data_IF_338321252614
#
_entry.id   IF_338321252614
#
_cell.length_a   1.000
_cell.length_b   1.000
_cell.length_c   1.000
_cell.angle_alpha   90.00
_cell.angle_beta   90.00
_cell.angle_gamma   90.00
#
_symmetry.space_group_name_H-M   'P 1'
#
loop_
_entity.id
_entity.type
_entity.pdbx_description
1 polymer ?
#
# COMPACT_ATOMS: atom_id res chain seq x y z
N UNK A 1 6.15 54.65 19.41
CA UNK A 1 5.39 54.92 19.63
C UNK A 1 4.28 54.46 19.96
N UNK A 2 3.23 54.05 21.53
CA UNK A 2 1.73 54.00 20.93
C UNK A 2 1.34 52.15 20.47
N UNK A 3 1.09 51.31 21.55
CA UNK A 3 0.15 51.25 22.62
C UNK A 3 -1.10 50.77 22.34
N UNK A 4 -1.50 49.69 23.01
CA UNK A 4 -3.12 48.99 23.54
C UNK A 4 -3.99 49.30 22.64
N UNK A 5 -5.07 48.42 22.92
CA UNK A 5 -5.87 47.56 23.92
C UNK A 5 -6.36 46.30 23.60
N UNK A 6 -6.04 44.91 24.17
CA UNK A 6 -6.64 44.59 25.37
C UNK A 6 -8.33 45.00 25.35
N UNK A 7 -9.15 43.98 25.29
CA UNK A 7 -10.32 43.60 25.97
C UNK A 7 -10.78 42.01 26.21
N UNK A 8 -10.95 41.76 27.23
CA UNK A 8 -11.29 40.59 27.90
C UNK A 8 -12.96 40.59 27.86
N UNK A 9 -13.69 39.16 28.02
CA UNK A 9 -14.71 39.31 29.03
C UNK A 9 -14.54 37.74 29.55
N UNK A 10 -15.20 37.13 30.96
CA UNK A 10 -15.20 36.05 31.43
C UNK A 10 -16.40 35.91 31.60
N UNK A 11 -16.61 34.56 31.92
CA UNK A 11 -17.60 34.07 33.36
C UNK A 11 -18.96 33.64 32.63
N UNK A 12 -19.61 32.62 32.82
CA UNK A 12 -19.86 32.05 34.45
C UNK A 12 -20.10 30.45 33.86
N UNK A 13 -19.57 29.22 34.82
CA UNK A 13 -19.97 29.01 36.29
C UNK A 13 -21.83 28.03 36.03
N UNK A 14 -21.46 26.80 35.89
CA UNK A 14 -22.23 25.86 36.18
C UNK A 14 -21.79 24.50 36.64
N UNK A 15 -21.94 24.44 38.00
CA UNK A 15 -21.58 23.57 38.88
C UNK A 15 -22.79 22.12 38.93
N UNK A 16 -21.71 20.78 38.60
CA UNK A 16 -22.47 19.61 39.73
C UNK A 16 -22.93 18.21 38.59
N UNK A 17 -22.20 17.45 38.82
CA UNK A 17 -22.12 16.60 40.47
C UNK A 17 -21.17 15.08 39.92
N UNK A 18 -20.71 14.88 40.79
CA UNK A 18 -20.24 13.45 40.80
C UNK A 18 -21.47 12.35 40.91
N UNK A 19 -21.41 10.86 40.73
CA UNK A 19 -21.55 9.95 41.03
C UNK A 19 -21.35 9.01 39.91
N UNK A 20 -20.55 8.17 41.33
CA UNK A 20 -20.20 6.73 41.37
C UNK A 20 -19.80 5.57 39.82
N UNK A 21 -18.72 4.87 39.51
CA UNK A 21 -18.42 3.79 39.49
C UNK A 21 -19.14 2.89 40.45
N UNK A 22 -19.65 1.85 39.41
CA UNK A 22 -19.54 0.65 39.84
C UNK A 22 -19.76 -0.14 39.01
N UNK A 23 -19.22 -1.24 38.77
CA UNK A 23 -18.54 -2.28 38.00
C UNK A 23 -20.21 -3.08 38.04
N UNK A 24 -19.66 -3.45 36.44
CA UNK A 24 -20.64 -4.77 36.21
C UNK A 24 -19.94 -5.59 35.15
N UNK A 25 -19.94 -6.45 35.83
CA UNK A 25 -19.30 -7.64 34.81
C UNK A 25 -19.48 -8.35 33.55
N UNK A 26 -19.12 -9.03 32.73
CA UNK A 26 -19.49 -9.25 31.37
C UNK A 26 -20.51 -9.67 30.81
N UNK A 27 -21.52 -8.94 30.41
CA UNK A 27 -22.70 -9.76 30.04
C UNK A 27 -22.21 -10.26 28.77
N UNK A 28 -23.36 -11.80 29.02
CA UNK A 28 -23.72 -12.59 28.09
C UNK A 28 -24.33 -12.00 27.11
N UNK A 29 -24.12 -11.40 25.78
CA UNK A 29 -24.70 -11.91 24.88
C UNK A 29 -25.89 -12.44 24.67
N UNK A 30 -27.12 -12.24 25.36
CA UNK A 30 -28.78 -13.19 24.79
C UNK A 30 -28.69 -12.75 23.25
N UNK A 31 -29.01 -14.72 22.71
CA UNK A 31 -28.96 -14.31 21.16
C UNK A 31 -30.28 -12.74 20.58
N UNK A 32 -30.21 -12.38 19.75
CA UNK A 32 -31.22 -11.61 19.05
C UNK A 32 -31.73 -12.56 18.12
N UNK A 33 -32.72 -12.62 18.19
CA UNK A 33 -34.06 -13.64 17.93
C UNK A 33 -34.05 -13.10 16.31
N UNK A 34 -33.89 -14.27 14.94
CA UNK A 34 -33.93 -14.29 14.01
C UNK A 34 -35.25 -13.17 13.74
N UNK A 35 -35.26 -12.30 13.14
CA UNK A 35 -35.71 -11.64 11.93
C UNK A 35 -36.22 -12.80 10.80
N UNK A 36 -37.09 -13.56 10.93
CA UNK A 36 -37.94 -14.17 9.68
C UNK A 36 -37.69 -13.46 7.89
N UNK A 37 -37.13 -14.03 7.23
CA UNK A 37 -36.98 -13.78 5.16
C UNK A 37 -35.87 -13.30 5.02
N UNK A 38 -34.88 -13.43 5.71
CA UNK A 38 -33.46 -13.54 4.62
C UNK A 38 -32.81 -14.55 4.58
N UNK A 39 -32.86 -14.95 3.13
CA UNK A 39 -32.29 -16.24 2.52
C UNK A 39 -30.29 -16.31 3.09
N UNK A 40 -30.42 -16.83 3.27
CA UNK A 40 -28.64 -16.72 3.89
C UNK A 40 -27.87 -16.49 2.90
N UNK A 41 -26.87 -15.11 2.84
CA UNK A 41 -26.08 -14.81 2.65
C UNK A 41 -24.98 -16.07 1.74
N UNK A 42 -24.91 -16.52 1.07
CA UNK A 42 -23.39 -17.19 0.45
C UNK A 42 -22.28 -16.38 1.02
N UNK A 43 -21.40 -17.24 1.52
CA UNK A 43 -19.84 -16.24 2.01
C UNK A 43 -19.13 -17.03 0.95
N UNK A 44 -18.27 -16.87 -0.57
CA UNK A 44 -17.49 -16.99 -1.21
C UNK A 44 -15.97 -16.52 -0.66
N UNK A 45 -15.65 -17.16 -0.39
CA UNK A 45 -13.58 -16.79 -0.43
C UNK A 45 -13.05 -17.10 -1.32
N UNK A 46 -12.11 -16.53 -2.45
CA UNK A 46 -11.55 -16.56 -3.78
C UNK A 46 -9.78 -16.44 -3.11
N UNK A 47 -9.17 -17.08 -3.26
CA UNK A 47 -7.57 -16.91 -3.12
C UNK A 47 -6.88 -16.04 -4.41
N UNK A 48 -6.24 -14.71 -3.62
CA UNK A 48 -5.47 -14.31 -4.49
C UNK A 48 -4.43 -14.56 -5.66
N UNK A 49 -3.98 -14.82 -6.95
CA UNK A 49 -2.89 -15.73 -7.23
C UNK A 49 -1.59 -14.94 -6.24
N UNK A 50 -0.86 -16.17 -6.14
CA UNK A 50 0.39 -15.79 -5.16
C UNK A 50 -0.07 -15.13 -4.34
N UNK A 51 -1.21 -14.70 -3.34
CA UNK A 51 -1.48 -14.13 -2.53
C UNK A 51 -1.76 -15.18 -1.11
N UNK A 52 -0.94 -16.36 -1.35
CA UNK A 52 -0.40 -17.08 -0.48
C UNK A 52 0.97 -16.94 0.03
N UNK A 53 1.48 -16.12 -1.06
CA UNK A 53 3.16 -15.88 -0.52
C UNK A 53 4.09 -16.69 -0.25
N UNK A 54 3.90 -17.96 -1.02
CA UNK A 54 4.84 -18.89 -0.90
C UNK A 54 5.49 -19.32 -2.08
N UNK A 55 5.40 -18.61 -3.70
CA UNK A 55 6.02 -18.47 -4.25
C UNK A 55 7.20 -17.43 -4.65
N UNK A 56 8.31 -17.47 -4.85
CA UNK A 56 9.17 -16.13 -4.72
C UNK A 56 9.98 -16.59 -6.16
N UNK A 57 10.37 -15.75 -7.13
CA UNK A 57 11.74 -15.18 -7.55
C UNK A 57 12.73 -14.31 -7.09
N UNK A 58 14.04 -14.97 -6.83
CA UNK A 58 15.05 -14.75 -6.83
C UNK A 58 15.93 -14.14 -7.62
N UNK A 59 16.09 -12.62 -7.54
CA UNK A 59 17.03 -12.18 -8.12
C UNK A 59 18.32 -11.63 -7.61
N UNK A 60 19.52 -12.02 -8.46
CA UNK A 60 20.45 -11.42 -7.99
C UNK A 60 21.12 -10.24 -9.28
N UNK A 61 21.40 -9.08 -8.61
CA UNK A 61 21.99 -8.07 -8.99
C UNK A 61 23.23 -7.58 -8.93
N UNK A 62 24.32 -7.90 -9.71
CA UNK A 62 25.57 -8.06 -9.98
C UNK A 62 25.84 -5.99 -9.80
N UNK A 63 26.13 -5.55 -8.71
CA UNK A 63 26.16 -3.99 -8.56
C UNK A 63 27.65 -3.47 -9.28
N UNK A 64 27.67 -2.45 -9.96
CA UNK A 64 28.81 -1.73 -10.97
C UNK A 64 29.89 -2.09 -9.93
N UNK A 65 31.09 -2.01 -10.38
CA UNK A 65 32.26 -2.15 -9.41
C UNK A 65 32.50 -0.55 -9.12
N UNK A 66 31.81 0.31 -9.43
CA UNK A 66 31.92 2.15 -8.41
C UNK A 66 31.44 2.27 -7.70
N UNK A 67 30.04 0.79 -7.82
CA UNK A 67 29.62 1.07 -6.31
C UNK A 67 29.85 -0.12 -5.00
N UNK A 68 30.62 -0.88 -5.44
CA UNK A 68 31.14 -1.81 -4.78
C UNK A 68 31.51 -3.45 -5.34
N UNK A 69 30.87 -3.48 -5.91
CA UNK A 69 30.35 -4.99 -6.90
C UNK A 69 29.87 -5.69 -6.10
N UNK A 70 29.02 -5.59 -5.32
CA UNK A 70 28.57 -6.29 -4.31
C UNK A 70 27.14 -7.17 -5.14
N UNK A 71 26.89 -8.26 -4.79
CA UNK A 71 25.47 -9.05 -5.31
C UNK A 71 24.43 -8.48 -4.51
N UNK A 72 23.36 -8.11 -4.76
CA UNK A 72 22.11 -7.31 -3.98
C UNK A 72 21.33 -8.72 -4.56
N UNK A 73 20.53 -9.17 -3.84
CA UNK A 73 19.83 -10.25 -3.64
C UNK A 73 17.94 -9.47 -3.88
N UNK A 74 17.54 -9.54 -4.59
CA UNK A 74 15.98 -9.14 -4.83
C UNK A 74 14.98 -10.37 -4.95
N UNK A 75 13.90 -9.93 -4.09
CA UNK A 75 12.73 -10.78 -4.56
C UNK A 75 11.36 -10.46 -4.62
N UNK A 76 10.90 -10.98 -6.17
CA UNK A 76 9.40 -10.74 -6.38
C UNK A 76 8.48 -12.01 -6.26
N UNK A 77 7.20 -11.61 -5.47
CA UNK A 77 5.56 -12.73 -5.85
C UNK A 77 6.12 -13.08 -7.52
N UNK A 78 5.98 -14.16 -7.50
CA UNK A 78 5.82 -15.23 -8.66
C UNK A 78 6.44 -16.59 -8.62
N UNK A 79 5.99 -17.07 -9.83
CA UNK A 79 6.49 -18.67 -9.76
C UNK A 79 7.96 -19.06 -9.66
N UNK A 80 8.47 -19.76 -8.41
CA UNK A 80 9.81 -20.28 -8.03
C UNK A 80 10.33 -20.14 -9.06
N UNK A 81 11.57 -19.30 -9.16
CA UNK A 81 12.41 -18.94 -10.50
C UNK A 81 13.87 -18.37 -9.72
N UNK A 82 14.84 -18.87 -10.23
CA UNK A 82 16.08 -17.50 -9.83
C UNK A 82 16.83 -17.18 -10.99
N UNK A 83 17.03 -16.04 -11.18
CA UNK A 83 17.87 -15.46 -12.09
C UNK A 83 19.13 -14.33 -11.43
N UNK A 84 19.91 -15.02 -12.23
CA UNK A 84 21.55 -14.39 -12.29
C UNK A 84 21.96 -13.50 -12.73
N UNK A 85 21.15 -12.91 -13.62
CA UNK A 85 21.68 -11.48 -15.29
C UNK A 85 21.08 -10.52 -14.24
N UNK A 86 21.85 -9.08 -14.73
CA UNK A 86 21.39 -8.17 -14.57
C UNK A 86 20.32 -7.78 -15.71
N UNK A 87 18.95 -8.15 -15.45
CA UNK A 87 17.82 -7.75 -16.48
C UNK A 87 16.45 -7.48 -15.72
N UNK A 88 15.68 -6.50 -16.64
CA UNK A 88 14.43 -5.96 -15.81
C UNK A 88 13.73 -7.19 -15.84
N UNK A 89 13.35 -7.50 -14.41
CA UNK A 89 11.90 -8.29 -14.01
C UNK A 89 10.32 -8.00 -14.13
N UNK A 90 9.95 -9.33 -15.36
CA UNK A 90 8.61 -9.17 -16.13
C UNK A 90 7.77 -9.92 -15.50
N UNK A 91 6.81 -9.74 -14.61
CA UNK A 91 5.48 -11.11 -14.02
C UNK A 91 5.36 -11.76 -15.32
N UNK A 92 5.18 -13.27 -15.39
CA UNK A 92 4.91 -13.83 -15.94
C UNK A 92 3.47 -13.87 -15.71
N UNK A 93 2.57 -13.62 -17.26
CA UNK A 93 1.20 -13.90 -17.62
C UNK A 93 0.69 -14.45 -16.57
N UNK A 94 -0.72 -13.76 -15.76
CA UNK A 94 -1.18 -13.97 -14.46
C UNK A 94 -0.86 -13.65 -13.50
N UNK A 95 0.35 -13.14 -12.68
CA UNK A 95 0.98 -13.03 -12.05
C UNK A 95 0.59 -10.88 -12.07
N UNK A 96 -0.27 -10.65 -10.89
CA UNK A 96 -0.34 -9.76 -10.30
C UNK A 96 0.44 -8.85 -9.63
N UNK A 97 1.33 -9.39 -9.50
CA UNK A 97 2.11 -8.65 -8.06
C UNK A 97 3.61 -7.88 -8.83
N UNK A 98 3.74 -6.17 -8.75
CA UNK A 98 4.71 -5.70 -8.53
C UNK A 98 5.40 -5.81 -7.17
N UNK A 99 6.57 -5.03 -6.76
CA UNK A 99 7.32 -4.95 -5.75
C UNK A 99 8.18 -3.76 -5.74
N UNK A 100 8.47 -3.16 -4.43
CA UNK A 100 9.17 -2.58 -4.36
C UNK A 100 10.95 -2.82 -4.37
N UNK A 101 11.23 -3.89 -4.25
CA UNK A 101 12.77 -4.53 -4.72
C UNK A 101 13.04 -4.60 -6.06
N UNK A 102 13.87 -3.59 -6.29
CA UNK A 102 13.82 -3.03 -8.04
C UNK A 102 15.20 -3.37 -8.45
N UNK A 103 15.41 -3.46 -9.86
CA UNK A 103 16.57 -3.52 -10.83
C UNK A 103 16.60 -2.08 -11.36
N UNK A 104 18.13 -1.16 -10.96
CA UNK A 104 18.04 0.08 -11.40
C UNK A 104 19.44 0.37 -12.55
N UNK A 105 19.52 1.01 -13.60
CA UNK A 105 20.17 1.83 -14.20
C UNK A 105 20.37 2.74 -14.58
N UNK A 106 21.49 3.68 -14.68
CA UNK A 106 21.55 4.92 -14.76
C UNK A 106 23.29 4.88 -15.55
N UNK A 107 23.45 5.50 -16.91
CA UNK A 107 24.33 5.32 -17.20
C UNK A 107 25.47 4.70 -17.48
N UNK A 108 24.81 3.37 -17.11
CA UNK A 108 26.08 2.35 -17.21
C UNK A 108 26.58 1.55 -15.64
N UNK A 109 25.39 2.70 -14.62
CA UNK A 109 25.91 1.81 -13.55
C UNK A 109 24.40 1.23 -12.84
N UNK A 110 24.97 -0.13 -12.27
CA UNK A 110 23.59 -0.76 -12.06
C UNK A 110 23.61 -1.26 -10.58
N UNK A 111 22.36 -1.13 -10.01
CA UNK A 111 22.29 -1.62 -8.87
C UNK A 111 21.07 -2.01 -8.57
N UNK A 112 20.82 -2.81 -7.37
CA UNK A 112 19.32 -3.48 -6.98
C UNK A 112 19.01 -2.78 -5.70
N UNK A 113 17.28 -2.39 -5.38
CA UNK A 113 16.87 -1.50 -4.32
C UNK A 113 17.08 -3.46 -3.50
N UNK A 114 17.57 -3.91 -2.82
CA UNK A 114 17.25 -4.45 -2.03
C UNK A 114 16.95 -4.78 -0.45
N UNK A 115 16.16 -5.78 0.24
CA UNK A 115 15.88 -5.55 1.79
C UNK A 115 14.31 -4.97 1.90
N UNK A 116 14.35 -4.24 0.84
CA UNK A 116 12.70 -4.23 1.24
C UNK A 116 11.06 -4.49 1.27
N UNK A 117 11.48 -5.47 0.18
CA UNK A 117 10.83 -7.04 0.10
C UNK A 117 11.81 -8.28 0.35
N UNK A 118 10.97 -9.11 1.06
CA UNK A 118 11.54 -10.68 1.37
C UNK A 118 10.69 -11.67 1.48
N UNK A 119 10.71 -13.44 1.13
CA UNK A 119 10.12 -14.50 2.26
C UNK A 119 10.32 -14.45 3.27
N UNK A 120 9.32 -14.44 4.22
CA UNK A 120 9.73 -14.83 5.95
C UNK A 120 8.94 -16.27 5.64
N UNK A 121 9.90 -17.02 7.02
CA UNK A 121 9.39 -18.05 6.86
C UNK A 121 8.04 -17.75 7.90
N UNK A 122 6.77 -18.47 7.38
CA UNK A 122 5.76 -18.93 8.32
C UNK A 122 5.38 -20.03 8.01
N UNK A 123 5.15 -21.23 9.51
CA UNK A 123 4.72 -22.40 9.52
C UNK A 123 5.45 -23.39 8.47
N UNK A 124 5.07 -23.75 7.86
CA UNK A 124 5.55 -24.55 6.49
C UNK A 124 5.56 -23.44 5.35
N UNK A 125 5.58 -22.82 5.25
CA UNK A 125 5.32 -21.90 4.26
C UNK A 125 6.37 -20.55 4.44
N UNK A 126 5.56 -19.57 3.65
CA UNK A 126 6.44 -18.10 3.78
C UNK A 126 5.27 -16.58 3.59
N UNK A 127 5.77 -15.85 4.46
CA UNK A 127 4.67 -14.75 4.16
C UNK A 127 5.66 -13.70 3.40
N UNK A 128 5.12 -12.42 2.66
CA UNK A 128 6.05 -11.05 2.39
C UNK A 128 5.88 -10.50 3.56
N UNK A 129 7.20 -10.29 3.77
CA UNK A 129 7.69 -9.51 4.71
C UNK A 129 8.20 -7.48 4.08
N UNK A 130 7.78 -7.09 4.45
CA UNK A 130 7.71 -5.57 3.89
C UNK A 130 8.59 -4.44 4.91
N UNK A 131 9.97 -3.94 4.44
CA UNK A 131 10.36 -2.96 5.88
C UNK A 131 11.22 -1.84 4.81
N UNK A 132 10.63 -0.87 5.86
CA UNK A 132 11.25 0.54 5.52
C UNK A 132 12.68 0.16 5.69
N UNK A 133 13.61 0.97 4.43
CA UNK A 133 15.44 0.84 4.51
C UNK A 133 15.49 2.01 4.05
N UNK A 134 16.41 2.37 4.82
CA UNK A 134 17.37 3.54 4.19
C UNK A 134 18.66 2.60 3.22
N UNK A 135 18.51 3.06 1.76
CA UNK A 135 19.54 2.68 0.85
C UNK A 135 20.70 3.89 0.70
N UNK A 136 21.75 3.76 0.44
CA UNK A 136 22.82 4.63 0.15
C UNK A 136 23.31 3.94 -1.23
N UNK A 137 23.63 4.81 -1.92
CA UNK A 137 24.91 5.06 -3.33
C UNK A 137 25.72 5.80 -2.94
N UNK A 138 26.90 4.88 -2.88
CA UNK A 138 28.32 5.97 -2.31
C UNK A 138 28.64 6.82 -3.67
N UNK A 139 28.01 6.81 -5.01
CA UNK A 139 28.32 7.32 -5.97
C UNK A 139 27.56 8.54 -5.80
N UNK A 140 28.33 10.19 -6.05
CA UNK A 140 27.21 11.38 -5.26
C UNK A 140 26.36 10.99 -3.86
N UNK A 141 26.56 10.36 -2.67
CA UNK A 141 26.41 10.09 -2.03
C UNK A 141 24.72 10.14 -1.77
N UNK A 142 24.42 9.55 -2.74
CA UNK A 142 22.99 9.47 -2.43
C UNK A 142 21.98 8.36 -1.61
N UNK A 143 21.07 8.86 -0.77
CA UNK A 143 20.49 8.28 -0.01
C UNK A 143 18.90 8.14 -0.45
N UNK A 144 18.52 7.37 -0.38
CA UNK A 144 17.10 6.83 -0.37
C UNK A 144 16.21 6.25 0.37
N UNK A 145 15.09 6.92 1.04
CA UNK A 145 14.08 6.07 2.27
C UNK A 145 13.22 5.37 1.20
N UNK A 146 13.33 4.04 1.21
CA UNK A 146 12.50 2.66 0.57
C UNK A 146 11.36 2.27 1.35
N UNK A 147 10.17 2.08 1.34
CA UNK A 147 8.97 1.71 2.20
C UNK A 147 8.94 0.21 1.09
N UNK A 148 8.83 -0.65 2.04
CA UNK A 148 8.93 -2.58 1.61
C UNK A 148 6.97 -2.20 1.25
N UNK A 149 6.76 -2.52 -0.10
CA UNK A 149 5.88 -2.46 -0.79
C UNK A 149 6.10 -3.39 -1.69
N UNK A 150 4.24 -4.31 -1.98
CA UNK A 150 3.85 -4.94 -2.78
C UNK A 150 2.75 -4.20 -3.97
N UNK A 151 2.06 -4.39 -4.55
CA UNK A 151 1.02 -3.78 -5.18
C UNK A 151 0.32 -4.61 -6.27
N UNK A 152 -0.71 -4.46 -6.91
CA UNK A 152 -1.13 -5.13 -8.03
C UNK A 152 -0.73 -4.27 -9.74
N UNK A 153 -0.21 -4.77 -10.51
CA UNK A 153 0.58 -3.61 -11.54
C UNK A 153 1.73 -4.27 -11.29
N UNK A 154 3.05 -3.50 -12.31
CA UNK A 154 4.27 -3.67 -12.74
C UNK A 154 5.36 -2.46 -12.38
N UNK A 155 6.36 -2.91 -11.90
CA UNK A 155 7.29 -1.74 -11.93
C UNK A 155 8.42 -2.19 -13.47
N UNK A 156 8.37 -0.91 -13.57
CA UNK A 156 9.23 -0.39 -14.76
C UNK A 156 10.74 -0.81 -14.84
N UNK A 157 11.38 -1.86 -14.63
CA UNK A 157 12.70 -2.22 -14.99
C UNK A 157 13.27 -1.77 -16.27
N UNK A 158 14.90 -1.54 -15.63
CA UNK A 158 14.85 -0.99 -14.71
C UNK A 158 14.94 0.72 -14.99
N UNK A 159 14.87 0.66 -12.93
CA UNK A 159 14.37 2.45 -12.97
C UNK A 159 15.74 3.02 -13.28
N UNK A 160 15.34 4.10 -13.89
CA UNK A 160 16.04 5.24 -14.89
C UNK A 160 16.14 5.97 -13.40
N UNK A 161 17.17 7.46 -13.93
CA UNK A 161 17.11 8.73 -12.86
C UNK A 161 16.34 9.19 -12.79
N UNK A 162 14.99 9.29 -13.94
CA UNK A 162 14.09 10.16 -13.41
C UNK A 162 12.57 9.22 -12.60
N UNK A 163 12.79 8.26 -12.05
CA UNK A 163 12.00 7.69 -11.17
C UNK A 163 12.57 7.73 -9.66
N UNK A 164 13.37 8.46 -9.78
CA UNK A 164 14.02 9.15 -8.47
C UNK A 164 13.04 10.71 -8.30
N UNK A 165 13.07 11.50 -9.39
CA UNK A 165 12.18 12.57 -8.84
C UNK A 165 10.33 11.75 -9.06
N UNK A 166 10.39 11.58 -9.97
CA UNK A 166 8.66 11.00 -10.10
C UNK A 166 8.77 9.28 -10.01
N UNK A 167 8.78 8.96 -8.67
CA UNK A 167 8.81 7.05 -8.84
C UNK A 167 7.52 6.90 -8.90
N UNK A 168 6.50 7.14 -9.30
CA UNK A 168 5.34 6.80 -9.75
C UNK A 168 4.90 6.71 -11.05
N UNK A 169 6.34 7.16 -11.73
CA UNK A 169 6.28 6.88 -13.20
C UNK A 169 7.15 5.68 -13.48
N UNK A 170 7.50 5.33 -12.88
CA UNK A 170 7.90 3.80 -13.11
C UNK A 170 7.57 2.43 -13.00
N UNK A 171 6.18 2.96 -12.00
CA UNK A 171 5.29 1.69 -11.94
C UNK A 171 3.87 1.96 -12.54
N UNK A 172 3.65 0.90 -13.31
CA UNK A 172 2.01 1.08 -14.07
C UNK A 172 1.58 -0.04 -12.94
N UNK A 173 0.19 0.65 -12.29
CA UNK A 173 -0.67 0.20 -11.28
C UNK A 173 -2.18 -0.81 -12.14
N UNK A 174 -2.45 -1.01 -11.14
CA UNK A 174 -3.52 -2.33 -11.64
C UNK A 174 -3.81 -3.37 -12.29
N UNK A 175 -4.46 -4.16 -12.26
CA UNK A 175 -4.60 -5.13 -13.18
C UNK A 175 -5.94 -5.62 -13.87
N UNK A 176 -6.47 -5.91 -14.83
CA UNK A 176 -8.08 -6.05 -15.41
C UNK A 176 -8.51 -6.97 -14.06
N UNK A 177 -9.79 -6.61 -14.02
CA UNK A 177 -10.66 -6.88 -12.83
C UNK A 177 -12.28 -6.56 -12.69
N UNK A 178 -12.99 -7.46 -12.86
CA UNK A 178 -14.48 -7.06 -13.13
C UNK A 178 -15.41 -7.78 -12.33
N UNK A 179 -14.90 -8.45 -11.45
CA UNK A 179 -15.82 -8.35 -10.05
C UNK A 179 -15.85 -7.59 -8.58
N UNK A 180 -17.25 -7.99 -8.22
CA UNK A 180 -17.07 -6.96 -7.19
C UNK A 180 -17.47 -7.66 -5.81
N UNK A 181 -15.99 -7.77 -5.30
CA UNK A 181 -15.62 -8.51 -4.01
C UNK A 181 -16.30 -7.86 -2.69
N UNK A 182 -16.96 -8.25 -1.74
CA UNK A 182 -17.60 -7.68 -0.45
C UNK A 182 -15.91 -7.12 0.61
N UNK A 183 -15.03 -7.63 0.08
CA UNK A 183 -13.62 -7.54 1.12
C UNK A 183 -12.47 -8.18 0.57
N UNK A 184 -11.38 -7.41 0.86
CA UNK A 184 -9.60 -7.93 0.68
C UNK A 184 -10.14 -8.72 1.98
N UNK A 185 -9.88 -9.90 1.96
CA UNK A 185 -9.41 -10.65 3.53
C UNK A 185 -7.18 -10.72 2.84
N UNK A 186 -6.93 -10.99 4.67
CA UNK A 186 -5.73 -10.90 4.64
C UNK A 186 -5.33 -11.78 5.78
N UNK A 187 -4.02 -12.39 6.29
CA UNK A 187 -3.13 -12.48 7.46
C UNK A 187 -2.71 -11.14 7.52
N UNK A 188 -1.95 -10.77 8.46
CA UNK A 188 -0.90 -9.67 9.09
C UNK A 188 -0.72 -9.69 10.48
N UNK A 189 0.56 -9.29 10.56
CA UNK A 189 1.19 -8.87 11.68
C UNK A 189 2.17 -7.44 11.42
N UNK A 190 2.56 -6.54 12.47
CA UNK A 190 3.03 -5.27 12.04
C UNK A 190 4.25 -4.75 13.33
N UNK A 191 4.91 -4.34 12.94
CA UNK A 191 6.30 -3.69 14.02
C UNK A 191 6.52 -1.98 13.36
N UNK A 192 5.53 -1.01 14.26
CA UNK A 192 5.32 0.01 13.56
C UNK A 192 6.05 0.89 15.16
N UNK A 193 6.82 1.75 15.12
CA UNK A 193 7.31 2.88 15.71
C UNK A 193 6.61 4.09 15.98
N UNK A 194 6.47 4.23 17.25
CA UNK A 194 5.76 5.27 18.21
C UNK A 194 6.31 6.47 18.00
N UNK A 195 7.67 6.57 17.40
CA UNK A 195 7.77 8.37 16.88
C UNK A 195 7.47 8.96 16.21
N UNK A 196 7.31 10.21 16.73
CA UNK A 196 6.69 11.40 16.05
C UNK A 196 7.68 11.76 14.93
N UNK A 197 8.45 11.50 14.60
CA UNK A 197 9.88 11.63 13.50
C UNK A 197 9.42 10.13 12.12
N UNK A 198 10.24 11.15 10.87
CA UNK A 198 10.34 10.22 10.05
C UNK A 198 11.88 10.53 9.38
N UNK A 199 12.46 10.01 8.65
CA UNK A 199 13.60 10.48 7.65
C UNK A 199 13.11 10.56 6.78
N UNK A 200 13.41 12.01 5.88
CA UNK A 200 13.04 11.87 4.92
C UNK A 200 13.98 11.95 3.87
N UNK A 201 14.52 11.69 2.32
CA UNK A 201 15.02 11.74 1.87
C UNK A 201 14.85 12.00 0.33
N UNK A 202 14.04 13.11 0.32
CA UNK A 202 13.83 13.71 -0.98
C UNK A 202 15.17 14.65 -1.79
N UNK A 203 15.68 15.19 -0.49
CA UNK A 203 16.80 16.08 -1.29
C UNK A 203 18.12 15.05 -1.13
N UNK A 204 18.18 14.08 -1.32
CA UNK A 204 19.41 12.58 -1.67
C UNK A 204 20.18 12.67 -0.19
N UNK A 205 19.57 13.29 1.25
CA UNK A 205 20.51 13.10 2.04
C UNK A 205 19.39 12.88 3.36
N UNK A 206 19.71 12.08 4.70
CA UNK A 206 18.52 11.66 5.28
C UNK A 206 18.42 13.20 6.35
N UNK A 207 17.37 13.01 6.30
CA UNK A 207 17.05 14.81 7.32
C UNK A 207 15.56 14.06 7.82
N UNK A 208 15.91 14.28 8.99
CA UNK A 208 14.81 14.05 10.40
C UNK A 208 13.65 15.23 10.03
N UNK A 209 12.29 14.65 10.11
CA UNK A 209 10.74 15.38 10.34
C UNK A 209 10.09 15.19 10.92
N UNK A 210 8.96 15.84 11.24
CA UNK A 210 8.19 15.38 12.11
C UNK A 210 6.84 15.01 11.32
N UNK A 211 6.44 13.88 12.14
CA UNK A 211 5.72 13.17 11.62
C UNK A 211 5.33 11.70 12.04
N UNK A 212 4.22 10.90 11.92
CA UNK A 212 3.43 9.66 12.40
C UNK A 212 3.83 8.73 11.25
N UNK A 213 4.22 7.50 11.45
CA UNK A 213 4.29 6.61 10.24
C UNK A 213 2.97 5.31 10.29
N UNK A 214 2.32 4.99 9.46
CA UNK A 214 1.58 3.36 9.54
C UNK A 214 2.13 3.09 8.23
N UNK A 215 1.90 1.52 8.65
CA UNK A 215 1.92 0.54 7.12
C UNK A 215 0.31 0.86 6.94
N UNK A 216 0.20 0.25 5.37
CA UNK A 216 -1.19 1.04 4.98
C UNK A 216 -1.59 -0.84 3.82
N UNK A 217 -2.76 -0.31 3.89
CA UNK A 217 -3.26 -1.57 2.92
C UNK A 217 -4.29 -0.71 2.37
N UNK A 218 -4.65 -0.50 1.16
CA UNK A 218 -5.57 -0.30 0.21
C UNK A 218 -6.25 -0.89 -1.18
N UNK A 219 -7.32 -0.82 -1.32
CA UNK A 219 -7.84 -1.34 -2.24
C UNK A 219 -8.62 -0.27 -3.27
N UNK A 220 -8.46 -0.49 -4.36
CA UNK A 220 -9.22 0.27 -5.66
C UNK A 220 -10.01 -0.42 -7.11
N UNK A 221 -11.14 -0.26 -6.61
CA UNK A 221 -11.53 -0.95 -8.18
C UNK A 221 -11.47 0.31 -8.80
N UNK A 222 -11.84 -0.13 -9.91
CA UNK A 222 -11.71 1.59 -11.04
C UNK A 222 -12.59 0.92 -12.40
N UNK A 223 -13.52 1.71 -12.90
CA UNK A 223 -13.96 1.99 -13.98
C UNK A 223 -13.29 2.61 -14.91
N UNK A 224 -12.44 1.83 -15.79
CA UNK A 224 -11.08 2.91 -16.52
C UNK A 224 -11.30 3.19 -17.79
N UNK A 225 -11.41 4.05 -18.61
CA UNK A 225 -11.12 4.47 -20.01
C UNK A 225 -10.09 4.77 -21.00
N UNK A 226 -9.86 5.02 -21.73
CA UNK A 226 -8.52 5.88 -22.55
C UNK A 226 -9.54 6.90 -23.62
N UNK A 227 -9.39 8.16 -23.70
CA UNK A 227 -9.20 8.73 -24.50
C UNK A 227 -8.87 8.54 -26.01
N UNK A 228 -9.76 8.42 -26.89
CA UNK A 228 -9.13 8.04 -28.18
C UNK A 228 -7.93 8.87 -29.08
N UNK A 229 -8.58 10.52 -28.80
CA UNK A 229 -7.72 11.13 -29.37
C UNK A 229 -6.71 11.26 -28.26
N UNK A 230 -6.74 11.68 -27.37
CA UNK A 230 -5.51 12.22 -26.43
C UNK A 230 -4.77 11.33 -25.45
N UNK A 231 -5.24 9.94 -25.58
CA UNK A 231 -4.64 9.32 -25.24
C UNK A 231 -4.54 8.97 -23.48
N UNK A 232 -5.06 9.70 -23.02
CA UNK A 232 -5.20 9.68 -21.84
C UNK A 232 -6.52 8.83 -21.04
N UNK A 233 -5.85 8.26 -20.17
CA UNK A 233 -6.65 7.33 -18.69
C UNK A 233 -7.37 7.69 -18.00
N UNK A 234 -8.52 8.40 -18.19
CA UNK A 234 -9.55 8.25 -16.91
C UNK A 234 -10.14 7.26 -16.12
N UNK A 235 -10.08 7.65 -15.05
CA UNK A 235 -10.94 6.24 -13.81
C UNK A 235 -12.37 7.16 -13.40
N UNK A 236 -13.43 6.16 -12.90
CA UNK A 236 -14.05 6.53 -12.09
C UNK A 236 -13.89 5.47 -10.85
N UNK A 237 -13.86 5.82 -9.68
CA UNK A 237 -13.87 4.79 -8.34
C UNK A 237 -14.96 4.26 -8.28
N UNK A 238 -14.84 2.76 -8.33
CA UNK A 238 -16.41 2.04 -8.02
C UNK A 238 -16.14 1.73 -6.91
N UNK A 239 -15.12 1.17 -6.23
CA UNK A 239 -14.90 0.82 -4.71
C UNK A 239 -13.69 1.06 -3.92
N UNK A 240 -13.96 1.27 -2.78
CA UNK A 240 -12.35 1.97 -1.81
C UNK A 240 -12.57 0.95 -0.50
N UNK A 241 -11.77 0.19 -0.30
CA UNK A 241 -11.19 -0.27 0.86
C UNK A 241 -9.77 0.59 1.40
N UNK A 242 -9.89 1.05 3.00
CA UNK A 242 -8.50 1.58 3.38
C UNK A 242 -7.83 1.13 4.68
N UNK A 243 -6.88 0.85 4.90
CA UNK A 243 -7.02 1.09 6.04
C UNK A 243 -5.25 0.82 6.44
N UNK A 244 -5.05 2.11 7.63
CA UNK A 244 -3.91 2.06 7.91
C UNK A 244 -3.65 1.13 9.83
N UNK A 245 -2.49 0.83 9.59
CA UNK A 245 -1.65 0.33 10.51
C UNK A 245 -0.94 0.91 11.55
N UNK A 246 -0.96 1.34 12.26
CA UNK A 246 -0.42 2.63 12.74
C UNK A 246 0.10 2.40 13.97
N UNK A 247 -0.11 1.01 14.77
CA UNK A 247 0.18 0.35 16.19
C UNK A 247 1.15 -1.02 15.83
N UNK A 248 2.20 -0.94 16.93
CA UNK A 248 2.75 -2.69 16.90
C UNK A 248 1.38 -4.14 16.78
N UNK A 249 1.99 -4.59 16.11
CA UNK A 249 1.04 -5.69 16.05
C UNK A 249 1.63 -7.27 16.26
N UNK A 250 2.35 -7.59 17.59
CA UNK A 250 3.58 -8.72 17.18
C UNK A 250 3.01 -10.10 17.04
N UNK A 251 1.62 -10.29 17.11
CA UNK A 251 0.98 -11.62 17.06
C UNK A 251 0.24 -11.63 15.27
N UNK A 252 0.20 -12.83 14.72
CA UNK A 252 -0.77 -12.62 13.78
C UNK A 252 -1.97 -12.63 14.08
N UNK A 253 -2.39 -11.52 13.58
CA UNK A 253 -4.07 -11.42 13.26
C UNK A 253 -4.50 -12.43 11.57
N UNK A 254 -5.12 -13.67 12.01
CA UNK A 254 -5.55 -14.32 10.33
C UNK A 254 -7.16 -14.13 10.22
N UNK A 255 -7.22 -13.92 8.83
CA UNK A 255 -8.43 -14.14 8.04
C UNK A 255 -9.26 -12.54 9.09
N UNK A 256 -7.69 -10.84 8.47
CA UNK A 256 -8.53 -10.09 8.98
C UNK A 256 -9.37 -9.22 7.34
N UNK A 257 -10.34 -8.78 7.94
CA UNK A 257 -11.05 -8.66 6.34
C UNK A 257 -11.26 -6.77 6.59
N UNK A 258 -10.84 -6.30 5.03
CA UNK A 258 -10.97 -5.12 5.00
C UNK A 258 -12.06 -4.81 3.95
N UNK A 259 -13.26 -4.14 4.41
CA UNK A 259 -14.45 -4.05 3.41
C UNK A 259 -14.62 -3.29 2.27
N UNK A 260 -14.80 -3.34 1.36
CA UNK A 260 -14.90 -2.45 0.00
C UNK A 260 -16.55 -1.76 0.38
N UNK A 261 -15.81 -0.63 0.26
CA UNK A 261 -17.33 0.61 0.53
C UNK A 261 -17.64 1.13 -1.54
N UNK A 262 -18.77 1.04 -2.10
CA UNK A 262 -18.66 1.11 -3.80
C UNK A 262 -19.57 2.66 -3.57
N UNK A 263 -19.20 2.93 -4.71
CA UNK A 263 -19.77 4.46 -4.63
C UNK A 263 -19.15 5.46 -4.39
N UNK A 264 -20.03 6.51 -3.83
CA UNK A 264 -19.44 7.66 -3.08
C UNK A 264 -19.31 7.56 -1.82
N UNK A 265 -18.09 7.52 -1.45
CA UNK A 265 -18.05 7.40 0.31
C UNK A 265 -17.74 8.66 1.06
N UNK A 266 -17.40 9.91 0.32
CA UNK A 266 -17.30 11.00 1.19
C UNK A 266 -18.52 11.36 2.17
N UNK A 267 -19.43 11.14 1.81
CA UNK A 267 -20.61 11.37 2.65
C UNK A 267 -21.05 10.07 3.75
N UNK A 268 -20.03 9.31 3.85
CA UNK A 268 -19.78 8.55 5.21
C UNK A 268 -19.40 9.21 6.46
N UNK A 269 -19.44 8.73 7.48
CA UNK A 269 -19.01 9.55 8.85
C UNK A 269 -17.67 9.10 9.11
N UNK A 270 -17.42 7.81 8.26
CA UNK A 270 -15.92 7.25 8.73
C UNK A 270 -15.32 7.67 7.34
N UNK A 271 -15.07 8.36 6.45
CA UNK A 271 -14.68 8.75 5.71
C UNK A 271 -13.12 10.00 6.30
N UNK A 272 -12.31 9.56 5.44
CA UNK A 272 -10.95 10.18 5.66
C UNK A 272 -10.42 10.76 4.41
N UNK A 273 -9.51 11.87 4.71
CA UNK A 273 -9.36 12.93 3.39
C UNK A 273 -7.96 12.35 2.21
N UNK A 274 -7.69 11.76 3.36
CA UNK A 274 -6.71 10.39 2.34
C UNK A 274 -7.02 9.10 1.31
N UNK A 275 -8.43 8.81 1.64
CA UNK A 275 -9.38 8.12 1.18
C UNK A 275 -9.81 8.39 -0.43
N UNK A 276 -9.49 9.82 -0.34
CA UNK A 276 -10.64 10.83 -1.70
C UNK A 276 -9.42 10.53 -3.08
N UNK A 277 -10.34 10.86 -4.36
CA UNK A 277 -9.54 10.62 -5.55
C UNK A 277 -8.60 11.16 -5.82
N UNK A 278 -7.50 10.73 -6.83
CA UNK A 278 -6.66 11.32 -6.98
C UNK A 278 -5.35 11.66 -5.90
N UNK A 279 -5.24 10.62 -4.69
CA UNK A 279 -4.35 10.91 -3.61
C UNK A 279 -3.09 10.27 -4.08
N UNK A 280 -2.76 9.14 -4.88
CA UNK A 280 -1.40 9.14 -5.22
C UNK A 280 -2.07 9.31 -6.99
N UNK A 281 -0.46 9.64 -7.55
CA UNK A 281 -0.09 9.97 -8.55
C UNK A 281 -0.10 8.37 -9.70
N UNK A 282 -1.13 7.81 -9.91
CA UNK A 282 -1.19 6.52 -10.68
C UNK A 282 -1.37 6.32 -11.97
N UNK A 283 -0.23 5.86 -12.52
CA UNK A 283 0.23 5.59 -14.04
C UNK A 283 -0.39 4.34 -14.50
N UNK A 284 -0.86 4.28 -15.65
CA UNK A 284 -1.05 3.16 -16.86
C UNK A 284 -0.36 3.60 -17.88
N UNK A 285 0.19 1.95 -18.38
CA UNK A 285 0.07 2.29 -20.42
C UNK A 285 -1.10 2.70 -20.80
N UNK A 286 -1.19 3.46 -21.97
CA UNK A 286 -2.17 3.60 -22.45
C UNK A 286 -1.89 2.65 -24.31
N UNK A 287 -2.81 2.59 -25.42
CA UNK A 287 -2.59 1.84 -26.35
C UNK A 287 -1.78 2.33 -27.19
N UNK A 288 -1.13 3.35 -27.06
CA UNK A 288 0.04 3.99 -27.67
C UNK A 288 1.66 3.17 -27.05
N UNK A 289 1.05 2.93 -25.92
CA UNK A 289 2.16 2.11 -25.05
C UNK A 289 2.78 3.18 -24.46
N UNK A 290 2.31 4.21 -23.81
CA UNK A 290 2.96 5.47 -23.16
C UNK A 290 2.09 5.39 -22.00
N UNK A 291 3.29 5.40 -20.76
CA UNK A 291 3.08 5.30 -19.85
C UNK A 291 2.10 7.34 -19.16
N UNK A 292 1.01 6.80 -18.89
CA UNK A 292 0.04 8.10 -18.64
C UNK A 292 -0.39 8.33 -17.21
N UNK A 293 -0.87 9.68 -16.38
CA UNK A 293 -1.53 9.79 -15.39
C UNK A 293 -2.56 8.95 -15.45
N UNK A 294 -3.39 8.27 -14.93
CA UNK A 294 -4.84 7.64 -14.31
C UNK A 294 -5.53 8.80 -13.31
N UNK A 295 -6.47 9.85 -14.44
CA UNK A 295 -6.85 10.80 -14.04
C UNK A 295 -8.28 9.57 -13.17
N UNK A 296 -8.28 10.25 -12.46
CA UNK A 296 -9.96 9.41 -11.24
C UNK A 296 -10.79 11.07 -11.05
N UNK A 297 -12.07 10.94 -12.33
CA UNK A 297 -12.79 12.53 -12.97
C UNK A 297 -14.14 11.93 -11.44
N UNK A 298 -14.57 10.94 -10.86
CA UNK A 298 -15.25 11.23 -9.88
C UNK A 298 -15.78 9.89 -9.25
N UNK A 299 -16.61 9.38 -8.46
CA UNK A 299 -17.32 8.24 -7.95
C UNK A 299 -18.03 7.27 -8.84
N UNK A 300 -18.52 5.35 -9.20
CA UNK A 300 -19.40 5.41 -9.47
C UNK A 300 -20.12 3.90 -8.70
N UNK A 301 -21.09 3.43 -9.65
CA UNK A 301 -21.56 2.05 -9.63
C UNK A 301 -21.11 0.88 -10.23
N UNK A 302 -20.79 1.48 -11.82
CA UNK A 302 -20.58 0.85 -12.62
C UNK A 302 -19.66 -0.60 -11.97
N UNK A 303 -19.58 -1.61 -13.42
CA UNK A 303 -18.76 -2.62 -13.15
C UNK A 303 -17.29 -2.31 -13.02
N UNK A 304 -16.18 -2.49 -12.33
CA UNK A 304 -14.69 -1.97 -12.29
C UNK A 304 -14.26 -2.94 -13.90
N UNK A 305 -13.04 -2.11 -14.01
CA UNK A 305 -12.35 -2.94 -15.19
C UNK A 305 -11.12 -2.75 -15.01
N UNK A 306 -10.75 -2.40 -13.33
CA UNK A 306 -9.45 -2.86 -13.20
C UNK A 306 -9.34 -2.76 -11.52
N UNK A 307 -8.43 -3.89 -10.60
CA UNK A 307 -8.50 -3.36 -9.77
C UNK A 307 -6.95 -2.86 -9.20
N UNK A 308 -6.27 -1.94 -8.11
CA UNK A 308 -5.38 -1.93 -7.68
C UNK A 308 -5.02 -2.58 -6.33
N UNK A 309 -4.47 -3.42 -5.90
CA UNK A 309 -4.37 -3.56 -4.45
C UNK A 309 -2.79 -2.97 -4.09
N UNK A 310 -2.60 -2.31 -2.90
CA UNK A 310 -1.41 -1.74 -2.62
C UNK A 310 -0.86 -1.77 -1.08
N UNK A 311 -0.16 -2.58 -0.71
CA UNK A 311 -0.09 -3.05 0.69
C UNK A 311 1.46 -2.28 0.92
N UNK A 312 1.64 -1.48 2.19
CA UNK A 312 3.04 -0.93 2.08
C UNK A 312 2.96 -0.73 3.16
N UNK A 313 4.64 -0.90 4.15
CA UNK A 313 5.08 -0.63 5.58
C UNK A 313 5.04 0.65 5.77
N UNK A 314 4.68 1.67 5.14
CA UNK A 314 4.88 3.31 5.26
C UNK A 314 3.42 3.71 4.43
N UNK A 315 2.74 4.88 5.28
CA UNK A 315 2.07 5.76 4.00
C UNK A 315 2.33 6.62 4.31
N UNK A 316 3.79 6.76 4.89
CA UNK A 316 4.24 8.95 4.88
C UNK A 316 4.82 9.43 3.57
N UNK A 317 4.91 8.37 2.40
CA UNK A 317 4.89 9.20 1.13
C UNK A 317 5.93 8.65 0.51
N UNK A 318 6.56 9.51 -0.87
CA UNK A 318 7.96 9.30 -1.40
C UNK A 318 9.23 9.17 -0.63
N UNK A 319 10.27 8.53 -0.43
CA UNK A 319 11.10 9.08 0.31
C UNK A 319 11.25 9.21 1.59
N UNK A 320 10.12 9.09 2.26
CA UNK A 320 9.52 9.47 3.90
C UNK A 320 9.09 8.03 4.63
N UNK A 321 9.87 7.82 5.57
CA UNK A 321 9.41 6.77 6.49
C UNK A 321 10.00 6.71 7.78
N UNK A 322 9.44 6.01 8.85
CA UNK A 322 9.91 5.19 9.57
C UNK A 322 10.93 4.58 9.31
N UNK A 323 12.00 4.44 9.33
CA UNK A 323 13.11 2.96 8.81
C UNK A 323 12.74 2.12 10.73
N UNK A 324 12.72 0.91 10.04
CA UNK A 324 12.26 -0.32 10.38
C UNK A 324 11.33 -0.78 10.58
N UNK A 325 10.20 0.16 10.38
CA UNK A 325 8.94 -0.56 10.41
C UNK A 325 8.51 -1.25 9.46
N UNK A 326 7.33 -2.16 9.76
CA UNK A 326 7.60 -3.82 9.31
C UNK A 326 6.58 -3.82 9.14
N UNK A 327 6.07 -4.22 7.86
CA UNK A 327 4.20 -5.03 7.53
C UNK A 327 4.76 -6.53 6.87
N UNK A 328 4.25 -7.55 7.53
CA UNK A 328 4.01 -8.91 7.16
C UNK A 328 2.69 -9.11 6.99
N UNK A 329 2.55 -9.80 5.59
CA UNK A 329 1.24 -10.13 5.16
C UNK A 329 1.10 -11.73 4.53
N UNK A 330 0.05 -11.94 4.56
CA UNK A 330 -0.11 -14.01 3.95
C UNK A 330 -1.34 -13.58 3.55
N UNK A 331 -2.16 -14.86 2.71
CA UNK A 331 -3.07 -15.53 2.24
C UNK A 331 -4.11 -14.60 1.85
N UNK A 332 -3.52 -13.39 1.23
CA UNK A 332 -4.77 -12.56 0.46
C UNK A 332 -5.55 -13.17 -0.46
N UNK A 333 -7.04 -12.76 0.17
CA UNK A 333 -8.03 -13.28 -1.01
C UNK A 333 -9.24 -12.52 -0.94
N UNK A 334 -10.31 -12.53 -2.01
CA UNK A 334 -11.09 -11.97 -2.35
C UNK A 334 -12.25 -12.80 -1.03
N UNK A 335 -13.09 -11.98 -0.52
CA UNK A 335 -14.58 -12.69 -0.09
C UNK A 335 -15.50 -12.08 -0.87
N UNK A 336 -16.56 -12.54 -1.35
CA UNK A 336 -18.11 -12.15 -1.68
C UNK A 336 -18.95 -12.74 -1.42
N UNK A 337 -20.31 -12.20 -1.42
CA UNK A 337 -21.30 -12.38 -0.37
C UNK A 337 -22.18 -11.87 -1.91
N UNK A 338 -22.56 -13.49 -1.96
CA UNK A 338 -23.78 -14.14 -3.01
C UNK A 338 -25.37 -13.98 -1.81
N UNK A 339 -26.63 -13.50 -3.02
CA UNK A 339 -28.01 -13.30 -2.77
C UNK A 339 -28.00 -14.72 -2.12
#
# INVERSE_FOLDING_TARGET
>A
MRKWLIALWLLAIGCGLWADCLADGPKVLQNASLQDGQSPTERVIEPIAYGNMDQWVVRYITESKLLGGKIKTLYALGSTDTIRENQAYIPMEGNPWGCSATYAKFMGIETGIDGSVMPERRGYGYCCKMQNVLTHVNIGDIYAMVSGTIYMGQALEPLGIAAKSRPYTATEFGVPFTKKPAALMLDYKAKISDADSLISTERNKPETIAGHDCAVVYVYLQHRWEDAETGKIYARRVGTAYERICETIPEWINNHEIPIRYGCIKDSDDFQAYEDLNQVDMMARNSKGKMVKIEEVGWSLDEPTHVVIYISSSNAGVFRACEGNTLWVDNLRWVYERP
#
